data_IF_730803551162
#
_entry.id   IF_730803551162
#
_cell.length_a   1.000
_cell.length_b   1.000
_cell.length_c   1.000
_cell.angle_alpha   90.00
_cell.angle_beta   90.00
_cell.angle_gamma   90.00
#
_symmetry.space_group_name_H-M   'P 1'
#
loop_
_entity.id
_entity.type
_entity.pdbx_description
1 polymer ?
#
# COMPACT_ATOMS: atom_id res chain seq x y z
N UNK A 1 -46.85 -1.95 12.91
CA UNK A 1 -46.67 -3.23 13.23
C UNK A 1 -46.12 -2.79 14.46
N UNK A 2 -46.88 -3.84 15.65
CA UNK A 2 -47.29 -3.72 16.83
C UNK A 2 -45.92 -4.42 17.30
N UNK A 3 -44.83 -4.26 17.61
CA UNK A 3 -43.60 -5.13 18.49
C UNK A 3 -44.35 -6.06 19.49
N UNK A 4 -43.82 -7.13 19.96
CA UNK A 4 -44.66 -8.09 21.37
C UNK A 4 -43.73 -7.28 22.06
N UNK A 5 -44.75 -7.40 23.19
CA UNK A 5 -44.05 -7.09 24.57
C UNK A 5 -43.39 -8.00 25.52
N UNK A 6 -43.14 -9.07 24.87
CA UNK A 6 -42.29 -10.10 25.12
C UNK A 6 -40.71 -9.92 25.02
N UNK A 7 -40.46 -9.04 23.96
CA UNK A 7 -38.99 -9.12 23.19
C UNK A 7 -38.07 -7.55 23.86
N UNK A 8 -39.14 -6.98 24.66
CA UNK A 8 -38.44 -6.00 24.87
C UNK A 8 -37.66 -6.09 25.78
N UNK A 9 -37.90 -6.80 27.06
CA UNK A 9 -37.02 -7.74 28.13
C UNK A 9 -35.50 -8.11 28.00
N UNK A 10 -35.67 -8.69 26.95
CA UNK A 10 -34.49 -9.37 26.07
C UNK A 10 -33.71 -8.45 25.56
N UNK A 11 -34.30 -7.08 24.35
CA UNK A 11 -33.27 -6.29 23.96
C UNK A 11 -32.92 -5.34 25.09
N UNK A 12 -33.62 -4.81 25.90
CA UNK A 12 -33.27 -4.30 27.02
C UNK A 12 -31.92 -4.48 27.57
N UNK A 13 -32.00 -5.67 27.95
CA UNK A 13 -30.65 -6.58 28.76
C UNK A 13 -29.40 -6.89 27.95
N UNK A 14 -29.74 -7.05 26.38
CA UNK A 14 -28.65 -6.98 25.79
C UNK A 14 -27.95 -6.17 25.34
N UNK A 15 -28.84 -4.30 25.35
CA UNK A 15 -28.32 -3.00 25.09
C UNK A 15 -27.25 -3.01 26.44
N UNK A 16 -27.84 -3.01 27.71
CA UNK A 16 -27.53 -3.35 29.14
C UNK A 16 -26.25 -3.75 29.05
N UNK A 17 -26.38 -4.93 28.81
CA UNK A 17 -24.87 -6.01 28.44
C UNK A 17 -24.01 -5.62 27.53
N UNK A 18 -24.02 -4.93 26.29
CA UNK A 18 -22.95 -3.99 25.42
C UNK A 18 -22.31 -2.80 26.20
N UNK A 19 -23.09 -2.16 26.95
CA UNK A 19 -22.94 -0.97 27.40
C UNK A 19 -21.99 -1.02 28.80
N UNK A 20 -22.14 -1.88 29.35
CA UNK A 20 -21.05 -2.13 30.68
C UNK A 20 -19.68 -2.66 30.65
N UNK A 21 -19.69 -2.80 28.43
CA UNK A 21 -18.48 -3.53 28.25
C UNK A 21 -17.29 -2.33 27.69
N UNK A 22 -17.79 -1.07 27.78
CA UNK A 22 -16.79 -0.20 27.51
C UNK A 22 -17.13 1.32 28.37
N UNK A 23 -16.77 0.95 29.81
CA UNK A 23 -16.41 1.97 30.54
C UNK A 23 -14.64 2.22 30.25
N UNK A 24 -14.44 3.63 30.31
CA UNK A 24 -13.32 3.71 30.18
C UNK A 24 -12.36 3.38 31.00
N UNK A 25 -11.38 2.44 30.52
CA UNK A 25 -10.35 1.83 31.73
C UNK A 25 -10.15 3.39 32.47
N UNK A 26 -10.20 3.49 33.49
CA UNK A 26 -9.97 4.65 34.67
C UNK A 26 -8.57 4.20 34.39
N UNK A 27 -7.96 5.03 34.84
CA UNK A 27 -6.33 4.71 35.52
C UNK A 27 -6.37 4.40 36.70
N UNK A 28 -6.07 3.20 36.61
CA UNK A 28 -6.17 2.47 38.37
C UNK A 28 -4.73 3.10 39.04
N UNK A 29 -5.72 4.58 39.89
CA UNK A 29 -4.47 5.22 40.68
C UNK A 29 -4.12 4.08 41.52
N UNK A 30 -2.78 4.53 41.92
CA UNK A 30 -2.13 3.58 43.00
C UNK A 30 -2.56 3.97 43.70
N UNK A 31 -3.30 3.04 44.43
CA UNK A 31 -3.72 2.93 46.02
C UNK A 31 -2.61 2.87 47.02
N UNK A 32 -3.40 3.86 48.05
CA UNK A 32 -2.38 4.38 49.06
C UNK A 32 -1.67 3.52 49.60
N UNK A 33 -0.46 3.68 50.20
CA UNK A 33 0.63 3.00 50.61
C UNK A 33 0.71 2.03 51.82
N UNK A 34 -0.86 2.76 52.41
CA UNK A 34 -1.17 2.78 54.32
C UNK A 34 -1.66 1.49 54.00
N UNK A 35 -1.26 0.59 55.25
CA UNK A 35 -1.84 -0.79 55.50
C UNK A 35 -2.36 -0.71 57.09
N UNK A 36 -3.28 -1.73 57.64
CA UNK A 36 -3.77 -1.69 58.70
C UNK A 36 -2.90 -3.02 59.31
N UNK A 37 -2.29 -2.56 60.38
CA UNK A 37 -1.73 -3.92 61.29
C UNK A 37 -2.29 -3.85 62.58
N UNK A 38 -3.12 -5.28 62.69
CA UNK A 38 -3.14 -5.67 64.21
C UNK A 38 -2.36 -6.64 65.41
N UNK A 39 -2.22 -6.38 65.94
CA UNK A 39 -0.73 -7.05 67.06
C UNK A 39 -1.73 -7.54 68.26
N UNK A 40 -0.68 -8.37 69.06
CA UNK A 40 -0.92 -9.01 70.39
C UNK A 40 0.11 -8.12 71.21
N UNK A 41 -0.47 -7.51 72.29
CA UNK A 41 0.61 -7.10 73.50
C UNK A 41 0.58 -8.07 74.58
N UNK A 42 1.25 -8.62 75.51
CA UNK A 42 1.17 -8.94 77.02
C UNK A 42 2.02 -8.64 77.36
N UNK A 43 1.29 -8.15 78.95
CA UNK A 43 2.74 -7.54 79.67
C UNK A 43 2.57 -8.84 80.98
N UNK A 44 4.38 -8.85 81.24
CA UNK A 44 4.23 -9.93 82.43
C UNK A 44 3.35 -11.63 81.96
N UNK A 45 3.49 -11.93 81.17
CA UNK A 45 2.43 -12.95 79.97
C UNK A 45 0.93 -12.99 80.35
N UNK A 46 0.49 -11.23 80.87
CA UNK A 46 -0.86 -11.03 80.94
C UNK A 46 -1.11 -10.41 79.75
N UNK A 47 -2.46 -10.06 79.06
CA UNK A 47 -3.17 -9.22 78.29
C UNK A 47 -2.94 -7.73 78.55
N UNK A 48 -1.89 -7.29 77.66
CA UNK A 48 -2.14 -5.72 78.18
C UNK A 48 -3.52 -4.84 78.35
N UNK A 49 -3.20 -4.16 79.18
CA UNK A 49 -4.85 -2.68 78.95
C UNK A 49 -4.59 -1.74 79.14
N UNK A 50 -4.98 -0.87 78.50
CA UNK A 50 -4.04 0.68 78.66
C UNK A 50 -3.99 1.53 77.27
N UNK A 51 -3.11 2.54 77.14
CA UNK A 51 -2.78 3.43 76.35
C UNK A 51 -1.01 3.11 76.23
N UNK A 52 -0.57 2.93 75.09
CA UNK A 52 0.62 2.51 74.74
C UNK A 52 1.05 3.51 73.78
N UNK A 53 2.77 3.62 73.80
CA UNK A 53 3.25 4.96 72.60
C UNK A 53 3.66 3.50 71.67
N UNK A 54 3.64 2.95 70.20
CA UNK A 54 4.39 2.11 69.61
C UNK A 54 4.77 2.33 68.38
N UNK A 55 6.58 2.31 68.18
CA UNK A 55 7.11 2.76 67.73
C UNK A 55 7.23 1.50 66.84
N UNK A 56 7.15 1.61 65.28
CA UNK A 56 7.58 0.61 64.14
C UNK A 56 8.04 0.76 63.19
N UNK A 57 9.40 0.02 62.82
CA UNK A 57 10.32 0.13 62.04
C UNK A 57 10.84 -0.75 60.76
N UNK A 58 10.93 -0.30 59.63
CA UNK A 58 11.77 -1.21 58.23
C UNK A 58 12.50 -1.87 58.65
N UNK A 59 13.13 -2.90 57.86
CA UNK A 59 14.09 -3.51 57.95
C UNK A 59 14.51 -4.26 56.88
N UNK A 60 15.97 -4.56 56.21
CA UNK A 60 15.72 -5.63 55.16
C UNK A 60 16.27 -6.73 55.79
N UNK A 61 16.65 -6.80 57.29
CA UNK A 61 17.34 -8.13 57.23
C UNK A 61 16.70 -8.54 58.90
N UNK A 62 16.47 -9.59 59.27
CA UNK A 62 15.79 -10.10 60.55
C UNK A 62 16.37 -9.71 61.40
N UNK A 63 17.66 -9.76 61.97
CA UNK A 63 18.40 -9.45 62.83
C UNK A 63 19.40 -8.31 62.52
N UNK A 64 19.69 -7.12 63.51
CA UNK A 64 20.87 -6.35 63.23
C UNK A 64 20.54 -5.59 61.99
N UNK A 65 21.16 -4.35 61.83
CA UNK A 65 21.23 -3.88 60.83
C UNK A 65 20.39 -2.03 60.94
N UNK A 66 20.52 -1.28 60.53
CA UNK A 66 19.83 -0.07 60.26
C UNK A 66 18.41 0.35 59.48
N UNK A 67 17.37 0.78 60.61
CA UNK A 67 16.16 1.11 60.12
C UNK A 67 15.73 1.74 58.83
N UNK A 68 15.33 1.38 57.64
CA UNK A 68 15.28 2.08 56.57
C UNK A 68 13.90 3.15 56.68
N UNK A 69 12.43 2.55 57.40
CA UNK A 69 12.26 3.90 58.24
C UNK A 69 11.03 3.93 59.15
N UNK A 70 10.58 4.96 60.09
CA UNK A 70 10.02 4.38 61.53
C UNK A 70 8.78 5.72 61.22
N UNK A 71 7.84 4.91 62.22
CA UNK A 71 6.54 5.50 62.35
C UNK A 71 5.97 4.83 63.51
N UNK A 72 6.18 6.60 64.42
CA UNK A 72 5.37 5.81 65.90
C UNK A 72 3.96 6.37 66.13
N UNK A 73 3.01 5.79 66.72
CA UNK A 73 1.93 5.96 66.91
C UNK A 73 1.61 5.98 68.61
N UNK A 74 1.08 7.41 68.96
CA UNK A 74 1.28 8.02 70.28
C UNK A 74 -0.57 7.48 70.88
N UNK A 75 -0.52 7.47 71.79
CA UNK A 75 -1.49 6.68 72.15
C UNK A 75 -2.74 5.60 72.27
N UNK A 76 -2.06 4.67 71.45
CA UNK A 76 -3.00 3.53 71.12
C UNK A 76 -3.64 2.75 72.08
N UNK A 77 -4.62 2.50 72.27
CA UNK A 77 -5.74 1.88 73.03
C UNK A 77 -5.36 0.21 73.11
N UNK A 78 -4.72 -0.37 74.02
CA UNK A 78 -4.74 -1.65 73.90
C UNK A 78 -5.81 -2.02 74.75
N UNK A 79 -6.82 -3.00 73.93
CA UNK A 79 -7.90 -3.77 74.77
C UNK A 79 -7.10 -5.62 74.82
N UNK A 80 -7.32 -6.14 76.28
CA UNK A 80 -7.49 -7.33 75.85
C UNK A 80 -6.20 -8.13 75.62
N UNK A 81 -4.91 -7.46 75.06
CA UNK A 81 -3.45 -7.13 74.57
C UNK A 81 -3.85 -7.26 73.26
N UNK A 82 -5.04 -6.86 72.45
CA UNK A 82 -5.03 -6.61 70.68
C UNK A 82 -5.46 -4.98 70.63
N UNK A 83 -4.24 -4.39 69.89
CA UNK A 83 -4.27 -2.95 69.02
C UNK A 83 -4.89 -3.69 67.87
N UNK A 84 -5.26 -2.14 67.36
CA UNK A 84 -5.18 -1.82 65.36
C UNK A 84 -4.85 -0.83 65.19
N UNK A 85 -4.26 -0.29 64.30
CA UNK A 85 -3.24 0.81 63.71
C UNK A 85 -3.06 1.22 62.48
N UNK A 86 -3.07 1.98 61.42
CA UNK A 86 -2.58 2.18 60.16
C UNK A 86 -1.77 2.81 60.41
N UNK A 87 -0.38 1.97 59.05
CA UNK A 87 0.75 2.38 58.99
C UNK A 87 0.88 2.84 57.47
N UNK A 88 1.81 3.70 57.18
CA UNK A 88 2.42 4.24 55.94
C UNK A 88 3.41 4.43 56.08
N UNK A 89 4.40 3.31 55.38
CA UNK A 89 5.96 4.01 55.14
C UNK A 89 6.22 4.57 53.63
N UNK A 90 5.25 4.88 52.69
CA UNK A 90 5.47 5.30 51.29
C UNK A 90 6.26 3.88 50.49
N UNK A 91 5.67 4.11 49.16
CA UNK A 91 6.13 2.79 48.01
C UNK A 91 7.69 2.16 47.98
N UNK A 92 8.33 3.41 48.18
CA UNK A 92 9.31 3.08 47.68
C UNK A 92 10.35 1.85 48.67
N UNK A 93 10.54 1.62 49.92
CA UNK A 93 11.21 0.90 50.67
C UNK A 93 10.07 -0.49 50.05
N UNK A 94 8.97 -0.87 49.40
CA UNK A 94 8.42 -2.42 48.82
C UNK A 94 9.04 -2.47 47.51
N UNK A 95 9.80 -1.13 46.97
CA UNK A 95 10.34 -1.78 45.43
C UNK A 95 11.14 -2.63 45.54
N UNK A 96 11.47 -3.65 44.43
CA UNK A 96 12.43 -4.55 44.11
C UNK A 96 12.59 -5.66 44.78
N UNK A 97 11.33 -6.15 45.45
CA UNK A 97 11.28 -7.42 45.66
C UNK A 97 11.79 -7.76 47.04
N UNK A 98 12.84 -7.33 47.77
CA UNK A 98 13.36 -7.85 48.63
C UNK A 98 12.85 -7.70 49.89
N UNK A 99 13.49 -8.76 50.75
CA UNK A 99 12.41 -9.17 52.08
C UNK A 99 12.32 -7.84 52.93
N UNK A 100 11.43 -7.60 53.72
CA UNK A 100 10.91 -6.55 54.77
C UNK A 100 10.88 -6.98 56.00
N UNK A 101 11.16 -6.38 56.85
CA UNK A 101 10.86 -7.03 58.39
C UNK A 101 10.02 -5.65 59.32
N UNK A 102 9.24 -5.61 60.04
CA UNK A 102 8.91 -5.07 60.75
C UNK A 102 9.03 -5.43 62.11
N UNK A 103 9.78 -4.32 62.65
CA UNK A 103 10.17 -4.18 64.58
C UNK A 103 9.16 -3.71 65.19
N UNK A 104 8.75 -3.74 65.90
CA UNK A 104 7.89 -3.18 67.09
C UNK A 104 8.64 -3.18 68.44
N UNK A 105 8.87 -1.17 68.50
CA UNK A 105 8.73 -0.97 70.19
C UNK A 105 7.62 -0.69 70.79
N UNK A 106 7.75 -0.83 71.82
CA UNK A 106 5.89 -0.53 72.85
C UNK A 106 6.88 0.24 74.30
N UNK A 107 6.32 1.73 74.97
CA UNK A 107 6.36 1.95 75.94
C UNK A 107 4.86 2.10 76.75
N UNK A 108 4.67 2.00 77.70
CA UNK A 108 3.09 3.02 78.36
C UNK A 108 3.65 4.27 78.04
N UNK A 109 1.82 4.68 77.87
CA UNK A 109 1.68 6.35 78.20
C UNK A 109 1.94 7.23 78.74
N UNK A 110 2.53 8.17 78.73
CA UNK A 110 3.45 9.08 79.63
C UNK A 110 4.68 8.96 79.94
N UNK A 111 5.61 7.86 79.34
CA UNK A 111 6.47 7.35 79.69
C UNK A 111 7.61 7.60 78.87
N UNK A 112 8.85 8.68 78.76
CA UNK A 112 9.93 9.20 78.61
C UNK A 112 10.79 8.77 78.32
N UNK A 113 10.91 7.42 78.86
CA UNK A 113 11.95 6.59 78.39
C UNK A 113 12.48 5.79 77.19
N UNK A 114 13.14 5.29 76.92
CA UNK A 114 13.28 4.53 75.27
C UNK A 114 12.10 3.46 75.08
N UNK A 115 11.91 2.81 73.90
CA UNK A 115 11.11 1.85 73.66
C UNK A 115 11.87 0.63 73.87
N UNK A 116 10.76 -0.05 74.55
CA UNK A 116 11.16 -1.68 74.47
C UNK A 116 10.99 -2.27 73.18
N UNK A 117 11.74 -2.95 72.53
CA UNK A 117 11.79 -3.38 71.03
C UNK A 117 11.33 -5.36 71.84
N UNK A 118 10.65 -5.36 71.10
CA UNK A 118 9.75 -6.81 70.99
C UNK A 118 10.26 -7.59 69.68
N UNK A 119 11.27 -8.71 70.15
CA UNK A 119 11.79 -9.85 69.46
C UNK A 119 10.88 -10.88 69.42
N UNK A 120 10.63 -11.82 68.42
CA UNK A 120 11.54 -11.38 66.71
C UNK A 120 10.85 -10.51 66.02
N UNK A 121 11.55 -9.67 64.95
CA UNK A 121 11.20 -8.96 63.79
C UNK A 121 10.39 -9.88 62.87
N UNK A 122 9.17 -9.02 62.67
CA UNK A 122 7.85 -9.94 61.56
C UNK A 122 8.04 -9.55 59.99
N UNK A 123 8.39 -11.07 59.25
CA UNK A 123 8.69 -10.52 58.05
C UNK A 123 7.27 -9.87 57.10
N UNK A 124 7.37 -8.92 56.77
CA UNK A 124 6.14 -8.32 55.76
C UNK A 124 6.24 -9.18 54.66
N UNK A 125 5.41 -10.08 53.99
CA UNK A 125 5.42 -10.86 53.06
C UNK A 125 4.61 -9.58 51.92
N UNK A 126 5.23 -9.51 50.57
CA UNK A 126 4.13 -8.48 49.64
C UNK A 126 3.17 -9.15 49.13
N UNK A 127 1.90 -8.72 49.66
CA UNK A 127 0.35 -9.38 49.11
C UNK A 127 0.62 -9.14 47.25
N UNK A 128 -0.01 -10.46 46.86
CA UNK A 128 -0.12 -10.51 45.24
C UNK A 128 -0.54 -9.34 44.41
N UNK A 129 -0.48 -8.07 45.24
CA UNK A 129 -0.75 -7.09 44.56
C UNK A 129 0.83 -6.32 43.76
N UNK A 130 2.08 -6.66 44.72
CA UNK A 130 3.37 -6.15 44.18
C UNK A 130 3.63 -6.90 42.91
N UNK A 131 3.84 -8.13 42.75
CA UNK A 131 4.36 -9.29 41.09
C UNK A 131 3.47 -8.22 39.83
N UNK A 132 2.36 -8.06 39.99
CA UNK A 132 1.59 -7.38 38.79
C UNK A 132 2.09 -6.04 38.39
N UNK A 133 2.47 -5.38 39.69
CA UNK A 133 3.08 -3.68 39.45
C UNK A 133 4.16 -3.83 38.19
N UNK A 134 4.84 -4.65 38.89
CA UNK A 134 6.49 -4.77 38.83
C UNK A 134 6.51 -4.98 37.07
N UNK A 135 5.67 -5.97 36.51
CA UNK A 135 5.57 -6.29 35.36
C UNK A 135 5.14 -4.92 34.41
N UNK A 136 4.04 -4.00 34.83
CA UNK A 136 3.41 -3.17 34.69
C UNK A 136 4.27 -1.90 34.22
N UNK A 137 5.37 -1.92 34.97
CA UNK A 137 6.18 -0.30 35.35
C UNK A 137 7.18 -0.59 34.40
N UNK A 138 7.21 -1.46 33.71
CA UNK A 138 8.24 -1.77 32.74
C UNK A 138 7.41 -1.84 30.75
N UNK A 139 6.28 -1.66 31.05
CA UNK A 139 5.21 -1.07 30.13
C UNK A 139 4.82 -0.24 29.59
N UNK A 140 5.43 1.12 30.72
CA UNK A 140 4.79 2.27 30.59
C UNK A 140 5.57 3.21 30.28
N UNK A 141 7.32 2.46 29.37
CA UNK A 141 8.06 3.29 28.52
C UNK A 141 7.87 2.60 27.32
N UNK A 142 6.58 3.17 26.65
CA UNK A 142 6.35 2.77 24.57
C UNK A 142 7.90 3.16 24.12
N UNK A 143 8.77 3.55 24.47
CA UNK A 143 10.13 3.81 23.90
C UNK A 143 11.48 2.15 24.07
N UNK A 144 10.21 1.39 24.86
CA UNK A 144 11.11 0.13 24.95
C UNK A 144 10.23 -0.95 24.71
N UNK A 145 9.22 -1.14 24.03
CA UNK A 145 8.42 -1.99 23.71
C UNK A 145 9.24 -2.31 22.01
N UNK A 146 9.83 -3.44 21.92
CA UNK A 146 10.22 -4.10 20.52
C UNK A 146 9.91 -3.77 19.76
N UNK A 147 8.16 -3.40 19.55
CA UNK A 147 7.31 -3.14 18.64
C UNK A 147 7.53 -1.72 18.41
N UNK A 148 7.67 -0.69 18.96
CA UNK A 148 7.00 0.44 19.48
C UNK A 148 8.15 1.72 18.32
N UNK A 149 9.29 0.48 17.19
CA UNK A 149 9.72 0.63 16.46
C UNK A 149 9.44 -0.16 14.95
N UNK A 150 8.40 -0.50 14.94
CA UNK A 150 8.35 -1.76 14.05
C UNK A 150 6.30 -1.77 13.96
N UNK A 151 6.30 -0.89 12.83
CA UNK A 151 4.81 -1.58 11.87
C UNK A 151 4.22 -2.78 11.75
N UNK A 152 3.83 -3.44 12.66
CA UNK A 152 4.19 -4.72 12.23
C UNK A 152 5.07 -5.58 12.43
N UNK A 153 5.89 -5.65 13.11
CA UNK A 153 7.42 -6.40 13.33
C UNK A 153 8.27 -6.28 11.97
N UNK A 154 8.05 -5.61 11.41
CA UNK A 154 9.20 -4.84 10.34
C UNK A 154 9.64 -3.32 10.70
N UNK A 155 11.14 -3.73 10.50
CA UNK A 155 11.58 -2.35 10.70
C UNK A 155 11.50 -1.00 10.20
N UNK A 156 11.05 0.11 11.07
CA UNK A 156 10.93 1.28 10.80
C UNK A 156 11.87 1.53 9.03
N UNK A 157 13.16 1.08 9.44
CA UNK A 157 14.45 1.56 7.83
C UNK A 157 13.91 0.67 6.70
N UNK A 158 12.89 -0.20 6.95
CA UNK A 158 13.04 -1.03 6.22
C UNK A 158 11.64 -0.78 4.94
N UNK A 159 10.80 0.11 5.31
CA UNK A 159 9.90 1.01 4.68
C UNK A 159 10.26 1.81 4.07
N UNK A 160 9.68 2.26 2.53
CA UNK A 160 10.13 3.02 1.82
C UNK A 160 9.32 4.46 2.39
N UNK A 161 10.22 5.44 2.38
CA UNK A 161 9.42 7.21 2.73
C UNK A 161 8.85 7.78 1.31
N UNK A 162 7.99 8.47 1.21
CA UNK A 162 7.44 9.09 0.28
C UNK A 162 8.25 9.82 -0.79
N UNK A 163 9.89 10.08 0.24
CA UNK A 163 10.49 10.96 -0.41
C UNK A 163 11.90 9.61 -0.87
N UNK A 164 11.66 8.97 -0.70
CA UNK A 164 13.06 7.65 -1.19
C UNK A 164 13.33 7.60 -2.47
N UNK A 165 14.26 7.66 -2.76
CA UNK A 165 14.77 7.86 -4.22
C UNK A 165 14.18 6.58 -5.34
N UNK A 166 13.59 5.46 -4.25
CA UNK A 166 13.18 4.78 -5.34
C UNK A 166 11.49 4.80 -5.96
N UNK A 167 10.99 5.65 -5.07
CA UNK A 167 9.79 5.89 -5.72
C UNK A 167 9.81 7.38 -6.82
N UNK A 168 10.96 8.01 -7.32
CA UNK A 168 10.99 8.41 -8.48
C UNK A 168 10.45 7.92 -8.91
N UNK A 169 9.42 8.70 -9.67
CA UNK A 169 8.80 7.90 -11.05
C UNK A 169 9.73 8.15 -12.50
N UNK A 170 10.98 9.10 -12.21
CA UNK A 170 11.83 9.43 -13.49
C UNK A 170 12.62 8.44 -14.07
N UNK A 171 11.90 7.08 -14.27
CA UNK A 171 13.08 6.46 -14.94
C UNK A 171 13.39 6.99 -16.32
N UNK A 172 14.78 7.04 -16.35
CA UNK A 172 15.00 6.94 -18.09
C UNK A 172 14.50 6.22 -19.11
N UNK A 173 14.66 6.49 -20.15
CA UNK A 173 14.62 7.92 -20.66
C UNK A 173 13.63 8.82 -19.96
N UNK A 174 13.70 10.45 -19.66
CA UNK A 174 13.00 11.02 -19.39
C UNK A 174 12.45 11.99 -20.75
N UNK A 175 11.40 12.94 -20.37
CA UNK A 175 10.57 13.53 -21.34
C UNK A 175 11.94 14.31 -21.84
N UNK A 176 11.76 14.74 -23.25
CA UNK A 176 12.76 15.68 -24.00
C UNK A 176 13.73 14.48 -24.56
N UNK A 177 13.88 13.37 -24.05
CA UNK A 177 14.88 11.61 -24.37
C UNK A 177 14.72 11.42 -26.19
N UNK A 178 16.06 11.43 -26.91
CA UNK A 178 15.72 10.93 -28.29
C UNK A 178 15.95 9.48 -28.24
N UNK A 179 15.88 9.16 -27.26
CA UNK A 179 15.86 7.48 -27.69
C UNK A 179 14.55 6.38 -27.53
N UNK A 180 13.35 7.60 -27.49
CA UNK A 180 11.64 7.62 -27.33
C UNK A 180 11.21 8.43 -28.31
N UNK A 181 9.48 7.89 -28.90
CA UNK A 181 9.20 9.22 -29.95
C UNK A 181 8.24 9.70 -28.97
N UNK A 182 7.88 10.94 -28.47
CA UNK A 182 7.12 11.42 -27.04
C UNK A 182 5.64 11.62 -27.73
N UNK A 183 4.02 11.21 -27.32
CA UNK A 183 3.16 11.43 -27.71
C UNK A 183 3.26 13.23 -26.82
N UNK A 184 3.53 14.05 -27.97
CA UNK A 184 3.15 15.06 -27.48
C UNK A 184 2.84 16.05 -28.80
N UNK A 185 2.31 17.39 -28.94
CA UNK A 185 2.48 18.56 -30.16
C UNK A 185 3.69 19.14 -30.81
N UNK A 186 4.68 18.76 -29.90
CA UNK A 186 5.82 19.42 -29.76
C UNK A 186 6.87 18.40 -30.90
N UNK A 187 7.58 19.16 -31.90
CA UNK A 187 8.05 17.67 -33.14
C UNK A 187 9.31 17.96 -32.06
N UNK A 188 9.87 16.24 -31.88
CA UNK A 188 11.17 16.29 -31.31
C UNK A 188 11.91 16.64 -32.47
N UNK A 189 13.82 17.14 -32.00
CA UNK A 189 14.27 17.39 -32.45
C UNK A 189 15.42 16.34 -33.04
N UNK A 190 15.97 15.78 -34.25
CA UNK A 190 16.70 14.71 -34.57
C UNK A 190 15.96 13.10 -34.31
N UNK A 191 15.37 13.43 -33.83
CA UNK A 191 14.47 11.47 -34.15
C UNK A 191 14.08 11.07 -34.97
N UNK A 192 14.60 9.48 -34.77
CA UNK A 192 13.99 8.39 -35.82
C UNK A 192 13.23 7.64 -35.59
N UNK A 193 11.42 7.28 -36.11
CA UNK A 193 10.95 6.38 -36.06
C UNK A 193 11.05 5.08 -36.69
N UNK A 194 11.68 4.25 -36.05
CA UNK A 194 12.28 3.15 -37.04
C UNK A 194 11.61 1.93 -35.84
N UNK A 195 10.37 1.07 -36.79
CA UNK A 195 9.30 0.04 -36.25
C UNK A 195 9.54 -1.05 -37.23
N UNK A 196 9.71 -1.92 -36.71
CA UNK A 196 9.74 -3.49 -37.36
C UNK A 196 8.50 -4.26 -38.06
N UNK A 197 7.10 -3.69 -37.77
CA UNK A 197 6.13 -3.75 -37.92
C UNK A 197 5.16 -2.62 -38.93
N UNK A 198 3.47 -2.70 -38.48
CA UNK A 198 2.53 -1.45 -39.01
C UNK A 198 2.58 -0.07 -38.16
N UNK A 199 2.56 0.44 -38.83
CA UNK A 199 2.17 1.64 -38.10
C UNK A 199 0.92 2.29 -38.68
N UNK A 200 -0.13 3.05 -37.80
CA UNK A 200 -1.47 3.31 -38.21
C UNK A 200 -1.54 4.86 -37.89
N UNK A 201 -1.45 6.03 -38.82
CA UNK A 201 -1.64 6.92 -38.51
C UNK A 201 -2.84 7.58 -38.50
N UNK A 202 -4.13 7.74 -37.49
CA UNK A 202 -5.20 8.30 -37.24
C UNK A 202 -5.33 9.30 -38.32
N UNK A 203 -4.50 10.47 -38.24
CA UNK A 203 -4.52 11.75 -39.11
C UNK A 203 -3.75 11.92 -40.42
N UNK A 204 -3.19 12.96 -40.83
CA UNK A 204 -2.12 13.53 -41.74
C UNK A 204 -1.07 12.50 -41.66
N UNK A 205 -0.69 12.30 -42.58
CA UNK A 205 0.73 11.78 -43.07
C UNK A 205 1.36 12.88 -43.63
N UNK A 206 2.56 13.29 -43.00
CA UNK A 206 3.01 14.82 -43.88
C UNK A 206 4.51 14.29 -43.80
N UNK A 207 5.18 14.17 -45.20
CA UNK A 207 6.69 13.72 -44.97
C UNK A 207 7.19 14.08 -46.59
N UNK A 208 8.02 14.56 -46.50
CA UNK A 208 9.66 14.65 -47.86
C UNK A 208 8.95 13.89 -49.07
N UNK A 209 9.39 12.31 -48.78
CA UNK A 209 9.31 11.14 -49.36
C UNK A 209 8.25 10.29 -48.58
N UNK A 210 7.88 9.82 -49.36
CA UNK A 210 7.35 7.93 -48.87
C UNK A 210 7.02 7.25 -49.87
N UNK A 211 7.53 6.06 -49.25
CA UNK A 211 8.28 5.17 -50.31
C UNK A 211 7.47 3.63 -49.87
N UNK A 212 6.04 3.22 -50.90
CA UNK A 212 5.90 2.29 -51.12
C UNK A 212 6.30 1.07 -51.57
N UNK A 213 6.53 -0.38 -51.23
CA UNK A 213 6.81 -1.17 -51.37
C UNK A 213 6.11 -1.69 -52.70
N UNK A 214 4.78 -1.64 -52.45
CA UNK A 214 3.97 -2.13 -53.16
C UNK A 214 2.99 -1.55 -53.78
N UNK A 215 2.12 -0.38 -52.83
CA UNK A 215 1.16 0.17 -53.55
C UNK A 215 0.73 1.22 -52.49
N UNK A 216 -0.03 2.38 -53.06
CA UNK A 216 -0.73 3.15 -52.12
C UNK A 216 -2.81 3.33 -52.39
N UNK A 217 -2.78 3.27 -51.22
CA UNK A 217 -4.37 2.83 -51.18
C UNK A 217 -4.92 3.50 -50.64
N UNK A 218 -6.03 4.24 -51.29
CA UNK A 218 -7.29 5.40 -50.54
C UNK A 218 -8.73 4.48 -50.54
N UNK A 219 -9.61 4.79 -49.46
CA UNK A 219 -10.40 3.93 -48.75
C UNK A 219 -10.88 2.73 -49.28
N UNK A 220 -9.43 1.81 -48.90
CA UNK A 220 -8.83 0.31 -49.13
C UNK A 220 -8.75 0.31 -50.75
N UNK A 221 -8.96 0.82 -51.25
CA UNK A 221 -8.47 0.37 -52.43
C UNK A 221 -7.41 1.04 -52.93
N UNK A 222 -6.67 0.11 -53.96
CA UNK A 222 -5.38 0.25 -54.85
C UNK A 222 -5.44 1.58 -55.58
N UNK A 223 -5.20 2.67 -55.62
CA UNK A 223 -4.91 3.48 -56.26
C UNK A 223 -3.31 4.40 -57.43
N UNK A 224 -2.69 3.39 -56.86
CA UNK A 224 -1.41 3.99 -57.41
C UNK A 224 -0.54 2.36 -57.13
N UNK A 225 0.37 1.89 -58.07
CA UNK A 225 1.63 0.61 -58.44
C UNK A 225 2.10 0.76 -59.02
N UNK A 226 3.25 0.01 -59.08
CA UNK A 226 4.21 -0.18 -59.97
C UNK A 226 4.69 -1.46 -59.90
N UNK A 227 3.88 -2.46 -59.96
CA UNK A 227 3.97 -3.93 -59.62
C UNK A 227 4.69 -4.45 -60.66
N UNK A 228 6.09 -5.21 -60.84
CA UNK A 228 6.78 -5.80 -61.82
C UNK A 228 7.87 -4.68 -62.19
N UNK A 229 8.20 -5.39 -63.51
CA UNK A 229 9.57 -4.05 -64.46
C UNK A 229 8.86 -3.10 -65.22
N UNK A 230 9.27 -1.61 -64.80
CA UNK A 230 8.13 -1.20 -65.36
C UNK A 230 7.39 -0.63 -66.03
N UNK A 231 5.94 -1.08 -64.91
CA UNK A 231 4.88 -0.79 -65.36
C UNK A 231 4.63 0.85 -64.40
N UNK A 232 3.39 1.12 -64.82
CA UNK A 232 2.52 2.09 -63.94
C UNK A 232 1.63 2.40 -64.04
N UNK A 233 0.27 2.05 -62.86
CA UNK A 233 -0.83 1.92 -62.69
C UNK A 233 -1.06 3.10 -62.08
N UNK A 234 -2.46 3.54 -62.37
CA UNK A 234 -2.98 4.72 -61.47
C UNK A 234 -4.55 4.40 -61.73
N UNK A 235 -5.15 4.51 -60.51
CA UNK A 235 -6.46 4.30 -60.55
C UNK A 235 -7.27 3.53 -60.31
N UNK A 236 -8.34 3.01 -59.37
CA UNK A 236 -9.10 1.36 -58.73
C UNK A 236 -9.29 0.67 -59.63
N UNK A 237 -8.38 -0.44 -59.15
CA UNK A 237 -8.18 -1.78 -60.15
C UNK A 237 -7.42 -1.71 -61.35
N UNK A 238 -6.49 -0.66 -61.69
CA UNK A 238 -5.61 -0.78 -63.04
C UNK A 238 -4.98 -1.65 -63.10
N UNK A 239 -4.67 -2.61 -63.98
CA UNK A 239 -3.56 -3.60 -63.82
C UNK A 239 -3.56 -4.86 -62.88
N UNK A 240 -4.80 -4.87 -62.38
CA UNK A 240 -4.98 -5.53 -61.21
C UNK A 240 -4.17 -7.28 -61.33
N UNK A 241 -4.52 -7.76 -62.66
CA UNK A 241 -3.79 -8.54 -63.14
C UNK A 241 -2.47 -9.09 -63.52
N UNK A 242 -1.97 -7.90 -63.99
CA UNK A 242 -0.48 -7.53 -64.95
C UNK A 242 0.52 -8.13 -64.50
N UNK A 243 1.12 -9.08 -64.88
CA UNK A 243 2.37 -9.78 -64.83
C UNK A 243 3.36 -9.62 -65.67
N UNK A 244 2.81 -8.71 -66.83
CA UNK A 244 3.48 -8.21 -68.18
C UNK A 244 4.76 -7.00 -67.50
N UNK A 245 5.62 -6.82 -68.28
CA UNK A 245 5.86 -5.56 -68.20
C UNK A 245 5.90 -3.81 -69.21
N UNK A 246 6.28 -2.57 -69.04
CA UNK A 246 6.30 -1.91 -69.30
C UNK A 246 5.16 -1.36 -70.00
N UNK A 247 4.05 -1.59 -68.98
CA UNK A 247 2.95 -1.17 -69.14
C UNK A 247 2.09 -0.24 -68.36
N UNK A 248 1.25 1.18 -68.97
CA UNK A 248 0.97 2.34 -68.33
C UNK A 248 -0.89 2.22 -68.33
N UNK A 249 -1.20 1.90 -67.53
CA UNK A 249 -2.53 1.99 -67.41
C UNK A 249 -3.16 3.33 -66.47
N UNK A 250 -4.06 3.94 -67.14
CA UNK A 250 -4.22 5.21 -66.47
C UNK A 250 -6.30 5.52 -66.22
N UNK A 251 -6.22 5.01 -64.95
CA UNK A 251 -8.11 5.36 -65.49
C UNK A 251 -8.36 3.66 -64.37
N UNK A 252 -9.72 3.77 -63.98
CA UNK A 252 -10.37 2.65 -63.30
C UNK A 252 -10.83 1.55 -64.01
N UNK A 253 -10.50 0.09 -63.32
CA UNK A 253 -10.20 -1.64 -64.17
C UNK A 253 -10.02 -1.37 -65.63
N UNK A 254 -8.73 -0.15 -65.95
CA UNK A 254 -7.77 -0.09 -66.88
C UNK A 254 -6.90 -1.29 -67.02
N UNK A 255 -7.02 -1.95 -68.24
CA UNK A 255 -5.66 -3.28 -68.00
C UNK A 255 -6.09 -4.28 -67.14
N UNK A 256 -7.40 -3.95 -66.65
CA UNK A 256 -7.50 -4.74 -64.93
C UNK A 256 -7.06 -6.67 -65.70
N UNK A 257 -7.60 -7.15 -66.70
CA UNK A 257 -7.42 -8.73 -66.90
C UNK A 257 -5.90 -8.71 -67.94
N UNK A 258 -5.34 -8.05 -67.73
CA UNK A 258 -4.15 -8.04 -68.51
C UNK A 258 -3.51 -9.15 -67.82
N UNK A 259 -2.58 -9.92 -68.16
CA UNK A 259 -1.88 -11.14 -67.63
C UNK A 259 0.00 -11.00 -68.18
N UNK A 260 -0.11 -11.41 -69.09
CA UNK A 260 1.49 -11.79 -69.51
C UNK A 260 2.03 -10.62 -70.93
N UNK A 261 0.59 -9.71 -71.25
CA UNK A 261 0.75 -8.63 -72.19
C UNK A 261 1.62 -7.42 -71.98
N UNK A 262 2.54 -6.85 -72.86
CA UNK A 262 3.54 -5.82 -72.52
C UNK A 262 3.80 -4.81 -72.95
N UNK A 263 4.27 -4.10 -72.96
CA UNK A 263 4.56 -2.30 -73.74
C UNK A 263 3.05 -2.02 -74.10
N UNK A 264 1.60 -1.74 -73.45
CA UNK A 264 0.69 -1.15 -73.81
C UNK A 264 0.50 0.18 -72.79
N UNK A 265 0.15 1.00 -73.53
CA UNK A 265 -0.38 1.49 -72.82
C UNK A 265 -2.19 2.45 -73.15
N UNK A 266 -2.71 2.31 -71.59
CA UNK A 266 -4.30 2.42 -71.52
C UNK A 266 -4.60 3.58 -71.09
N UNK A 267 -5.64 4.17 -71.23
CA UNK A 267 -5.96 5.30 -70.51
C UNK A 267 -7.49 5.76 -70.77
N UNK A 268 -7.94 5.34 -69.85
CA UNK A 268 -9.75 5.84 -69.60
C UNK A 268 -10.52 4.71 -68.04
N UNK A 269 -11.55 5.15 -68.04
CA UNK A 269 -12.15 4.09 -67.62
C UNK A 269 -12.36 3.00 -68.21
N UNK A 270 -12.09 1.73 -68.11
CA UNK A 270 -12.57 0.30 -68.64
C UNK A 270 -11.50 0.21 -69.98
N UNK A 271 -10.70 0.94 -70.25
CA UNK A 271 -9.49 1.06 -71.36
C UNK A 271 -9.09 -0.26 -71.69
N UNK A 272 -8.71 -1.19 -72.46
CA UNK A 272 -8.30 -2.51 -72.40
C UNK A 272 -8.88 -3.80 -71.52
N UNK A 273 -9.73 -3.83 -70.77
CA UNK A 273 -10.20 -4.21 -69.16
C UNK A 273 -10.04 -5.58 -69.91
N UNK A 274 -10.58 -6.16 -71.00
CA UNK A 274 -10.12 -7.72 -71.20
C UNK A 274 -9.29 -8.10 -72.13
N UNK A 275 -8.41 -6.92 -72.09
CA UNK A 275 -6.72 -7.46 -72.48
C UNK A 275 -6.08 -8.53 -71.62
N UNK A 276 -5.46 -10.17 -72.00
CA UNK A 276 -5.41 -10.67 -71.72
C UNK A 276 -3.67 -11.35 -71.70
N UNK A 277 -3.41 -11.06 -73.05
CA UNK A 277 -2.24 -11.12 -73.39
C UNK A 277 -1.45 -10.65 -74.69
N UNK A 278 -2.48 -9.46 -75.00
CA UNK A 278 -2.13 -8.24 -75.97
C UNK A 278 -1.01 -7.79 -75.69
N UNK A 279 -0.16 -7.32 -76.59
CA UNK A 279 0.60 -6.60 -76.09
C UNK A 279 1.46 -5.31 -77.14
N UNK A 280 2.14 -4.45 -77.27
CA UNK A 280 2.57 -3.20 -78.06
C UNK A 280 1.21 -2.25 -78.41
N UNK A 281 -0.11 -2.36 -77.25
CA UNK A 281 -1.45 -1.40 -77.86
C UNK A 281 -1.97 -0.57 -76.47
N UNK A 282 -2.06 0.32 -77.70
CA UNK A 282 -2.13 2.12 -77.31
C UNK A 282 -3.78 2.79 -77.19
N UNK A 283 -4.76 2.90 -76.44
CA UNK A 283 -5.79 2.76 -76.04
C UNK A 283 -6.24 4.08 -75.41
N UNK A 284 -7.07 4.63 -76.09
CA UNK A 284 -7.40 5.88 -75.10
C UNK A 284 -9.14 6.51 -75.44
N UNK A 285 -9.63 6.58 -74.31
CA UNK A 285 -10.80 6.69 -74.18
C UNK A 285 -11.52 5.51 -73.68
N UNK A 286 -12.92 6.21 -72.91
CA UNK A 286 -13.65 5.44 -72.04
C UNK A 286 -14.08 4.15 -72.92
N UNK A 287 -13.57 3.47 -72.30
CA UNK A 287 -13.96 1.70 -72.70
C UNK A 287 -12.85 1.44 -73.98
N UNK A 288 -12.20 2.07 -74.44
CA UNK A 288 -11.39 1.79 -75.64
C UNK A 288 -10.01 0.59 -75.64
N UNK A 289 -10.72 -0.11 -76.72
CA UNK A 289 -9.54 -1.43 -76.59
C UNK A 289 -10.59 -2.40 -75.49
N UNK A 290 -11.70 -2.18 -75.02
CA UNK A 290 -12.34 -3.05 -74.10
C UNK A 290 -12.44 -4.90 -74.46
N UNK A 291 -13.24 -4.67 -75.66
CA UNK A 291 -13.25 -6.35 -76.13
C UNK A 291 -11.82 -7.25 -77.07
N UNK A 292 -10.53 -6.39 -76.52
CA UNK A 292 -9.23 -6.52 -77.35
C UNK A 292 -8.75 -7.58 -76.36
N UNK A 293 -8.84 -9.07 -76.35
CA UNK A 293 -8.27 -10.20 -75.75
C UNK A 293 -6.63 -10.29 -75.73
N UNK A 294 -6.30 -10.12 -77.15
CA UNK A 294 -4.87 -10.73 -77.33
C UNK A 294 -3.87 -10.14 -78.40
N UNK A 295 -4.92 -9.33 -79.16
CA UNK A 295 -4.54 -8.41 -79.80
C UNK A 295 -3.03 -7.24 -79.76
N UNK A 296 -2.41 -7.15 -81.01
CA UNK A 296 -1.47 -6.53 -80.74
C UNK A 296 -1.17 -5.52 -82.04
N UNK A 297 -0.48 -4.27 -81.44
CA UNK A 297 -0.03 -3.25 -82.15
C UNK A 297 -0.90 -2.93 -83.17
N UNK A 298 -2.53 -2.54 -81.59
CA UNK A 298 -3.55 -1.44 -82.31
C UNK A 298 -3.36 -0.51 -81.53
N UNK A 299 -3.87 0.47 -82.23
CA UNK A 299 -4.13 1.64 -81.63
C UNK A 299 -5.78 2.14 -81.96
N UNK A 300 -6.30 2.59 -80.46
CA UNK A 300 -7.90 2.33 -80.68
C UNK A 300 -7.65 3.85 -79.52
N UNK A 301 -8.15 5.14 -80.23
CA UNK A 301 -8.83 6.36 -79.93
C UNK A 301 -10.73 6.78 -80.17
N UNK A 302 -11.04 7.00 -78.83
CA UNK A 302 -12.44 7.39 -78.75
C UNK A 302 -12.81 6.73 -77.58
N UNK A 303 -14.42 6.90 -77.21
CA UNK A 303 -14.79 6.02 -76.48
C UNK A 303 -15.81 4.93 -76.90
N UNK A 304 -15.66 3.95 -76.19
CA UNK A 304 -15.74 2.45 -76.97
C UNK A 304 -15.77 2.43 -77.89
N UNK A 305 -14.12 2.90 -78.61
CA UNK A 305 -13.47 2.15 -80.01
C UNK A 305 -12.60 1.18 -80.06
N UNK A 306 -12.95 -0.01 -80.56
CA UNK A 306 -12.16 -1.28 -81.28
C UNK A 306 -12.74 -2.50 -79.85
#
# INVERSE_FOLDING_TARGET
MRLDSKIQPVLTLIIVFLLVQLSPAGAAIAQITAFTYQGRLTDNNAPANGKYDLQFRLFTVAENGTALATVIKEDVTVTNGVFTVQLDFGASHFAGGAAIYLEIGVRPFDNTDGFTTLSPRQPITPTPYAIRAQLAATAESATTATNATQLGGVAASEFVKTDDARLTDARAPTAGSGNYIQNSTTQQNSANFNISGNGTAGGTLSGNIVNATTQYNLGGSRVLSTTGTGNLFVGANAGAANTGSSNTFVGSLAGQSNSTGSSNAFFGYLAGSSNSTGSSNAFFGLGAGMANSAGRFNAFFGTGAG
#
